data_IF_163792978097
#
_entry.id   IF_163792978097
#
_cell.length_a   1.000
_cell.length_b   1.000
_cell.length_c   1.000
_cell.angle_alpha   90.00
_cell.angle_beta   90.00
_cell.angle_gamma   90.00
#
_symmetry.space_group_name_H-M   'P 1'
#
loop_
_entity.id
_entity.type
_entity.pdbx_description
1 polymer ?
#
# COMPACT_ATOMS: atom_id res chain seq x y z
N UNK A 1 -11.06 10.37 -3.41
CA UNK A 1 -10.45 11.07 -2.36
C UNK A 1 -8.53 11.29 -2.92
N UNK A 2 -7.92 12.13 -3.03
CA UNK A 2 -6.66 12.03 -3.30
C UNK A 2 -5.59 11.51 -1.64
N UNK A 3 -4.41 11.46 -2.06
CA UNK A 3 -3.27 10.97 -1.03
C UNK A 3 -2.13 11.69 -1.46
N UNK A 4 -0.73 11.93 -0.64
CA UNK A 4 0.16 12.34 -1.06
C UNK A 4 1.30 10.74 -0.78
N UNK A 5 1.65 11.05 -1.50
CA UNK A 5 3.00 9.61 -1.04
C UNK A 5 4.34 9.97 -1.18
N UNK A 6 5.42 9.72 -0.57
CA UNK A 6 6.79 10.44 -0.45
C UNK A 6 7.60 9.90 -0.63
N UNK A 7 8.84 10.22 -1.29
CA UNK A 7 9.89 9.49 -1.72
C UNK A 7 10.11 8.42 -2.64
N UNK A 8 11.13 8.36 -3.57
CA UNK A 8 11.73 7.61 -4.84
C UNK A 8 11.11 6.48 -4.59
N UNK A 9 10.83 5.54 -3.86
CA UNK A 9 10.52 4.24 -3.55
C UNK A 9 9.16 4.17 -3.41
N UNK A 10 8.54 4.88 -2.70
CA UNK A 10 7.12 5.30 -3.13
C UNK A 10 6.30 5.22 -3.83
N UNK A 11 6.94 6.51 -4.61
CA UNK A 11 6.18 6.67 -6.29
C UNK A 11 6.69 5.70 -7.48
N UNK A 12 8.12 5.16 -7.40
CA UNK A 12 8.27 3.94 -7.69
C UNK A 12 7.24 2.69 -7.77
N UNK A 13 6.91 2.44 -6.79
CA UNK A 13 5.61 1.24 -5.96
C UNK A 13 4.77 1.22 -6.53
N UNK A 14 4.46 2.60 -6.57
CA UNK A 14 3.00 2.79 -7.44
C UNK A 14 2.81 2.66 -8.63
N UNK A 15 4.39 3.43 -9.44
CA UNK A 15 4.62 2.81 -10.88
C UNK A 15 4.48 1.36 -10.98
N UNK A 16 4.71 0.97 -10.36
CA UNK A 16 5.39 -0.73 -10.53
C UNK A 16 4.11 -1.26 -10.75
N UNK A 17 2.87 -0.89 -9.60
CA UNK A 17 1.97 -1.70 -9.05
C UNK A 17 0.62 -0.95 -9.42
N UNK A 18 0.23 -0.01 -9.58
CA UNK A 18 -0.90 0.53 -9.52
C UNK A 18 -0.53 2.07 -10.34
N UNK A 19 -0.02 2.29 -11.64
CA UNK A 19 0.15 3.58 -12.15
C UNK A 19 -0.77 4.45 -12.88
N UNK A 20 -2.03 3.88 -12.72
CA UNK A 20 -3.04 4.59 -13.44
C UNK A 20 -3.68 5.42 -11.62
N UNK A 21 -2.95 4.76 -11.13
CA UNK A 21 -3.73 6.23 -9.22
C UNK A 21 -2.84 7.42 -9.30
N UNK A 22 -1.52 6.98 -9.89
CA UNK A 22 -0.59 8.33 -10.30
C UNK A 22 -1.64 9.70 -10.61
N UNK A 23 -1.78 10.48 -9.87
CA UNK A 23 -2.02 11.99 -10.71
C UNK A 23 -0.69 12.98 -11.03
N UNK A 24 -0.43 13.35 -10.49
CA UNK A 24 0.60 14.15 -10.07
C UNK A 24 2.04 14.24 -9.63
N UNK A 25 3.43 14.62 -9.86
CA UNK A 25 4.54 14.37 -9.43
C UNK A 25 5.16 15.79 -8.89
N UNK A 26 5.53 15.66 -7.92
CA UNK A 26 6.15 17.32 -7.94
C UNK A 26 7.78 16.49 -7.49
N UNK A 27 8.75 17.05 -7.88
CA UNK A 27 10.13 17.16 -8.32
C UNK A 27 10.92 18.35 -7.49
N UNK A 28 12.02 18.14 -6.53
CA UNK A 28 12.59 19.12 -6.37
C UNK A 28 13.87 19.49 -7.55
N UNK A 29 13.34 20.92 -7.76
CA UNK A 29 13.91 21.60 -9.09
C UNK A 29 15.71 21.64 -8.95
N UNK A 30 16.40 21.52 -9.89
CA UNK A 30 18.20 21.40 -9.83
C UNK A 30 18.57 20.40 -9.29
N UNK A 31 17.38 18.76 -8.91
CA UNK A 31 17.66 17.36 -8.53
C UNK A 31 18.62 16.72 -9.34
N UNK A 32 20.81 16.62 -9.40
CA UNK A 32 20.32 15.51 -10.57
C UNK A 32 20.69 14.24 -9.33
N UNK A 33 19.41 13.63 -9.65
CA UNK A 33 20.00 12.29 -9.16
C UNK A 33 19.95 11.41 -10.07
N UNK A 34 20.61 10.04 -10.24
CA UNK A 34 20.98 8.85 -10.93
C UNK A 34 19.80 8.32 -11.24
N UNK A 35 19.22 8.02 -9.53
CA UNK A 35 18.01 7.13 -9.36
C UNK A 35 16.11 7.91 -9.65
N UNK A 36 16.68 9.46 -10.28
CA UNK A 36 15.29 10.01 -10.52
C UNK A 36 15.01 10.16 -11.55
N UNK A 37 16.21 10.08 -12.69
CA UNK A 37 16.04 9.64 -14.40
C UNK A 37 15.40 8.97 -14.74
N UNK A 38 15.26 7.72 -14.09
CA UNK A 38 14.60 6.41 -14.45
C UNK A 38 13.11 6.50 -14.57
N UNK A 39 12.58 7.09 -12.69
CA UNK A 39 11.39 7.85 -12.84
C UNK A 39 10.58 8.75 -13.46
N UNK A 40 11.04 9.93 -13.85
CA UNK A 40 11.16 10.83 -15.04
C UNK A 40 10.60 10.13 -16.19
N UNK A 41 11.30 8.91 -16.90
CA UNK A 41 11.26 8.48 -17.93
C UNK A 41 9.98 7.72 -18.06
N UNK A 42 9.77 7.10 -17.02
CA UNK A 42 8.31 6.21 -16.91
C UNK A 42 7.42 7.32 -16.61
N UNK A 43 7.04 8.01 -15.78
CA UNK A 43 6.05 9.08 -15.43
C UNK A 43 5.89 9.71 -17.12
N UNK A 44 6.89 10.08 -18.21
CA UNK A 44 6.80 10.79 -19.30
C UNK A 44 5.91 10.02 -20.26
N UNK A 45 6.17 8.49 -20.32
CA UNK A 45 6.06 7.30 -20.68
C UNK A 45 4.52 7.17 -20.70
N UNK A 46 3.76 7.58 -19.32
CA UNK A 46 2.73 7.35 -18.84
C UNK A 46 1.66 8.80 -18.92
N UNK A 47 2.21 9.70 -19.41
CA UNK A 47 1.66 10.92 -20.01
C UNK A 47 1.55 11.30 -18.65
N UNK A 48 2.18 11.38 -17.40
CA UNK A 48 1.83 11.48 -16.00
C UNK A 48 3.01 12.80 -15.88
N UNK A 49 1.51 14.35 -15.14
CA UNK A 49 2.16 15.70 -15.23
C UNK A 49 2.95 15.58 -14.01
N UNK A 50 4.23 15.92 -14.39
CA UNK A 50 5.45 16.38 -13.48
C UNK A 50 5.81 17.76 -13.21
N UNK A 51 5.64 17.96 -12.02
CA UNK A 51 6.06 19.33 -11.54
C UNK A 51 7.29 19.84 -10.98
N UNK A 52 8.33 20.21 -11.30
CA UNK A 52 9.70 21.03 -10.80
C UNK A 52 9.40 22.19 -10.28
N UNK A 53 9.30 21.81 -8.49
CA UNK A 53 9.23 22.84 -7.31
C UNK A 53 10.52 23.39 -6.86
N UNK A 54 10.64 24.18 -6.17
CA UNK A 54 11.42 24.32 -5.18
C UNK A 54 11.52 23.55 -3.95
N UNK A 55 12.51 23.71 -3.07
CA UNK A 55 12.49 23.05 -1.89
C UNK A 55 11.55 23.14 -0.95
N UNK A 56 11.22 24.77 -0.14
CA UNK A 56 10.38 25.20 0.85
C UNK A 56 8.78 24.63 0.25
N UNK A 57 8.58 24.84 -1.54
CA UNK A 57 7.33 24.43 -2.01
C UNK A 57 7.11 22.77 -1.42
N UNK A 58 8.46 21.87 -1.50
CA UNK A 58 8.02 20.29 -1.52
C UNK A 58 8.28 20.14 0.43
N UNK A 59 8.80 20.92 1.46
CA UNK A 59 8.44 20.43 2.29
C UNK A 59 7.43 21.09 2.80
N UNK A 60 6.97 22.50 2.71
CA UNK A 60 5.18 22.57 2.93
C UNK A 60 4.21 21.61 2.20
N UNK A 61 4.65 21.00 1.67
CA UNK A 61 3.45 19.66 1.17
C UNK A 61 3.74 18.71 1.33
N UNK A 62 5.04 18.41 1.79
CA UNK A 62 5.23 17.44 3.06
C UNK A 62 4.44 17.52 4.29
N UNK A 63 4.46 18.57 4.81
CA UNK A 63 3.91 18.96 6.25
C UNK A 63 4.50 18.36 7.02
N UNK A 64 6.26 18.05 7.11
CA UNK A 64 6.88 17.32 8.22
C UNK A 64 7.30 15.78 7.71
N UNK A 65 6.68 15.42 6.62
CA UNK A 65 7.05 13.65 5.75
C UNK A 65 8.60 13.68 5.55
N UNK A 66 9.23 12.91 5.13
CA UNK A 66 10.39 12.72 4.70
C UNK A 66 10.15 12.76 3.20
N UNK A 67 10.74 13.49 2.17
CA UNK A 67 10.01 13.31 0.61
C UNK A 67 11.16 12.76 -0.14
N UNK A 68 12.44 13.32 0.46
CA UNK A 68 13.62 12.77 -0.52
C UNK A 68 13.41 13.44 -1.72
N UNK A 69 13.15 14.76 -2.46
CA UNK A 69 12.86 15.15 -3.04
C UNK A 69 11.68 15.16 -3.99
N UNK A 70 11.13 14.03 -3.81
CA UNK A 70 9.64 13.72 -4.45
C UNK A 70 8.78 13.56 -4.00
N UNK A 71 7.96 13.90 -4.45
CA UNK A 71 5.92 13.94 -4.09
C UNK A 71 4.99 13.50 -4.85
N UNK A 72 4.65 12.71 -4.64
CA UNK A 72 3.30 12.02 -5.77
C UNK A 72 1.99 12.48 -4.87
N UNK A 73 1.00 13.17 -5.92
CA UNK A 73 -0.71 12.91 -5.31
C UNK A 73 -1.23 11.72 -5.84
N UNK A 74 -1.61 10.94 -5.91
CA UNK A 74 -2.47 9.84 -6.28
C UNK A 74 -3.91 9.72 -5.87
N UNK A 75 -4.78 9.17 -6.58
CA UNK A 75 -5.98 8.66 -6.12
C UNK A 75 -5.86 7.45 -4.96
N UNK A 76 -6.87 7.38 -3.89
CA UNK A 76 -6.63 6.97 -2.34
C UNK A 76 -6.55 5.60 -3.20
N UNK A 77 -6.34 4.58 -2.18
CA UNK A 77 -6.35 3.25 -2.87
C UNK A 77 -7.43 2.81 -2.37
N UNK A 78 -8.16 1.58 -3.08
CA UNK A 78 -9.46 1.11 -3.28
C UNK A 78 -9.08 0.32 -1.40
N UNK A 79 -9.93 0.46 -0.68
CA UNK A 79 -10.12 -0.10 0.44
C UNK A 79 -11.19 -1.74 0.06
N UNK A 80 -10.74 -2.88 0.37
CA UNK A 80 -11.16 -4.09 0.55
C UNK A 80 -11.62 -4.16 2.25
N UNK A 81 -13.01 -5.02 1.53
CA UNK A 81 -13.94 -5.57 2.93
C UNK A 81 -14.34 -6.91 2.54
N UNK A 82 -15.09 -7.74 3.96
CA UNK A 82 -15.33 -8.60 3.16
C UNK A 82 -16.03 -9.40 1.83
N UNK A 83 -16.36 -8.18 1.35
CA UNK A 83 -17.49 -8.49 0.20
C UNK A 83 -16.58 -8.41 -1.29
N UNK A 84 -15.42 -7.86 -0.59
CA UNK A 84 -14.25 -8.74 -1.80
C UNK A 84 -13.17 -9.68 -2.16
N UNK A 85 -13.61 -10.52 -1.09
CA UNK A 85 -13.14 -11.97 -0.53
C UNK A 85 -13.14 -13.18 -2.20
N UNK A 86 -14.51 -13.11 -2.31
CA UNK A 86 -14.48 -13.65 -3.87
C UNK A 86 -14.12 -13.51 -4.78
N UNK A 87 -13.97 -12.26 -5.15
CA UNK A 87 -13.05 -11.56 -6.36
C UNK A 87 -11.67 -12.33 -6.10
N UNK A 88 -10.92 -11.41 -5.10
CA UNK A 88 -9.45 -11.92 -4.67
C UNK A 88 -9.14 -13.38 -4.61
N UNK A 89 -10.18 -14.30 -4.16
CA UNK A 89 -9.68 -15.55 -4.27
C UNK A 89 -10.30 -16.43 -5.82
N UNK A 90 -11.22 -16.22 -6.37
CA UNK A 90 -11.86 -16.27 -7.22
C UNK A 90 -10.89 -17.20 -8.29
N UNK A 91 -9.36 -16.91 -8.71
CA UNK A 91 -8.60 -17.72 -9.19
C UNK A 91 -7.14 -18.37 -8.65
N UNK A 92 -7.69 -18.63 -7.38
CA UNK A 92 -6.66 -19.13 -6.19
C UNK A 92 -7.15 -20.29 -6.24
N UNK A 93 -6.39 -21.38 -6.24
CA UNK A 93 -5.73 -22.62 -6.30
C UNK A 93 -5.59 -22.99 -4.67
N UNK A 94 -4.76 -22.36 -4.16
CA UNK A 94 -3.79 -22.58 -2.74
C UNK A 94 -3.62 -21.36 -2.10
N UNK A 95 -4.76 -20.23 -1.72
CA UNK A 95 -4.93 -18.86 -1.50
C UNK A 95 -4.07 -19.45 -0.04
N UNK A 96 -3.17 -18.34 0.27
CA UNK A 96 -2.32 -17.98 1.57
C UNK A 96 -2.59 -16.94 2.04
N UNK A 97 -3.53 -16.71 2.90
CA UNK A 97 -4.19 -15.89 3.53
C UNK A 97 -3.38 -15.24 5.32
N UNK A 98 -3.09 -13.78 5.48
CA UNK A 98 -2.59 -13.81 6.90
C UNK A 98 -3.79 -12.85 7.89
N UNK A 99 -3.86 -13.45 8.82
CA UNK A 99 -5.40 -12.55 9.27
C UNK A 99 -3.95 -11.81 11.12
N UNK A 100 -4.73 -10.36 11.02
CA UNK A 100 -4.21 -10.03 12.15
C UNK A 100 -4.89 -9.58 13.11
N UNK A 101 -5.23 -10.68 14.01
CA UNK A 101 -6.00 -10.04 15.16
C UNK A 101 -5.13 -8.97 16.14
N UNK A 102 -5.90 -7.51 15.97
CA UNK A 102 -5.11 -6.55 17.14
C UNK A 102 -4.26 -5.86 17.27
N UNK A 103 -3.42 -6.16 16.26
CA UNK A 103 -2.30 -5.68 15.70
C UNK A 103 -2.94 -3.95 15.65
N UNK A 104 -2.02 -2.98 15.93
CA UNK A 104 -2.53 -1.74 16.47
C UNK A 104 -1.68 -0.35 16.14
N UNK A 105 -0.56 -0.98 16.13
CA UNK A 105 0.77 0.04 15.45
C UNK A 105 1.10 -0.17 13.99
N UNK A 106 1.22 1.09 13.92
CA UNK A 106 1.56 1.31 12.15
C UNK A 106 2.76 0.76 11.80
N UNK A 107 3.71 0.60 12.45
CA UNK A 107 4.89 0.20 12.21
C UNK A 107 5.16 -1.35 12.05
N UNK A 108 4.11 -1.90 13.19
CA UNK A 108 3.93 -3.25 12.77
C UNK A 108 3.22 -4.24 11.28
N UNK A 109 2.15 -3.12 11.40
CA UNK A 109 1.13 -3.02 10.22
C UNK A 109 2.07 -3.11 8.83
N UNK A 110 2.82 -2.27 9.21
CA UNK A 110 4.16 -2.25 7.97
C UNK A 110 4.59 -3.72 7.59
N UNK A 111 5.40 -4.16 8.69
CA UNK A 111 6.12 -4.93 8.78
C UNK A 111 5.37 -6.35 8.21
N UNK A 112 4.13 -6.54 9.19
CA UNK A 112 3.53 -7.59 8.66
C UNK A 112 3.19 -7.58 6.98
N UNK A 113 2.72 -6.35 6.24
CA UNK A 113 2.55 -6.33 5.16
C UNK A 113 4.16 -6.25 3.85
N UNK A 114 4.82 -6.35 4.60
CA UNK A 114 6.49 -6.61 3.84
C UNK A 114 6.53 -8.20 3.94
N UNK A 115 6.23 -8.66 4.83
CA UNK A 115 6.05 -9.94 5.37
C UNK A 115 5.63 -11.17 4.27
N UNK A 116 4.71 -10.18 4.62
CA UNK A 116 3.19 -11.15 3.53
C UNK A 116 3.74 -11.22 2.27
N UNK A 117 3.83 -10.06 1.71
CA UNK A 117 4.72 -10.23 0.42
C UNK A 117 5.17 -10.72 -0.38
N UNK A 118 6.57 -10.93 0.50
CA UNK A 118 7.44 -11.28 0.51
C UNK A 118 7.19 -13.07 1.00
N UNK A 119 6.65 -13.28 1.36
CA UNK A 119 6.05 -15.01 1.53
C UNK A 119 4.94 -15.13 0.59
N UNK A 120 4.51 -14.58 -0.50
CA UNK A 120 3.64 -14.64 -1.56
C UNK A 120 1.83 -15.34 -1.19
N UNK A 121 1.92 -13.99 0.53
CA UNK A 121 0.16 -14.39 0.84
C UNK A 121 -0.99 -13.04 -0.20
N UNK A 122 -2.01 -14.17 -0.45
CA UNK A 122 -2.64 -13.16 -1.44
C UNK A 122 -3.26 -12.12 -0.90
N UNK A 123 -3.81 -12.14 0.37
CA UNK A 123 -4.79 -11.32 1.16
C UNK A 123 -4.22 -11.31 2.54
N UNK A 124 -4.27 -9.75 3.00
CA UNK A 124 -4.12 -9.98 4.67
C UNK A 124 -5.33 -9.33 5.10
N UNK A 125 -5.81 -9.78 6.11
CA UNK A 125 -6.99 -10.11 6.74
C UNK A 125 -7.01 -9.02 8.29
N UNK A 126 -7.64 -7.87 8.30
CA UNK A 126 -7.61 -7.12 9.78
C UNK A 126 -8.54 -7.16 10.14
N UNK A 127 -9.39 -6.76 11.59
CA UNK A 127 -10.46 -6.31 11.98
C UNK A 127 -10.66 -4.89 11.74
N UNK A 128 -11.92 -4.38 11.64
CA UNK A 128 -12.27 -3.16 10.85
C UNK A 128 -11.68 -2.11 12.10
N UNK A 129 -12.23 -2.81 14.01
CA UNK A 129 -12.18 -1.86 14.72
C UNK A 129 -10.72 -2.09 15.62
N UNK A 130 -9.96 -1.69 16.40
CA UNK A 130 -9.03 -2.43 17.25
C UNK A 130 -8.20 -2.77 15.59
N UNK A 131 -7.36 -2.02 14.96
CA UNK A 131 -6.40 -2.59 13.98
C UNK A 131 -5.57 -0.73 13.70
N UNK A 132 -4.06 -1.18 13.15
CA UNK A 132 -3.66 -0.30 12.97
C UNK A 132 -4.15 0.25 11.61
N UNK A 133 -4.34 1.77 11.26
CA UNK A 133 -4.73 2.26 10.37
C UNK A 133 -3.55 2.35 8.74
N UNK A 134 -3.69 1.94 7.82
CA UNK A 134 -2.62 2.29 6.84
C UNK A 134 -1.98 3.38 6.73
N UNK A 135 -1.38 3.91 7.15
CA UNK A 135 -0.79 5.40 7.72
C UNK A 135 0.43 5.48 7.07
N UNK A 136 0.85 6.99 6.40
CA UNK A 136 1.98 7.36 5.99
C UNK A 136 3.38 6.55 6.48
N UNK A 137 3.27 5.98 7.73
CA UNK A 137 4.19 5.46 9.03
C UNK A 137 4.19 3.93 8.20
N UNK A 138 3.07 3.77 8.17
CA UNK A 138 2.96 1.64 7.92
C UNK A 138 3.22 1.65 6.32
N UNK A 139 2.53 2.34 5.33
CA UNK A 139 2.96 2.54 3.88
C UNK A 139 4.52 2.55 3.81
N UNK A 140 5.32 3.85 4.44
CA UNK A 140 7.04 3.32 4.57
C UNK A 140 7.56 2.20 4.74
N UNK A 141 7.32 1.67 6.06
CA UNK A 141 7.69 0.41 6.44
C UNK A 141 7.42 -0.99 5.72
N UNK A 142 5.89 -0.81 5.36
CA UNK A 142 5.51 -1.78 3.70
C UNK A 142 6.90 -2.01 2.31
N UNK A 143 7.85 -0.75 2.90
CA UNK A 143 8.19 -1.16 1.43
C UNK A 143 7.91 -1.16 0.04
N UNK A 144 6.69 -0.79 0.14
CA UNK A 144 5.94 -0.95 -1.52
C UNK A 144 4.89 -1.83 -0.88
N UNK A 145 4.83 -2.91 -0.08
CA UNK A 145 3.89 -4.13 -0.48
C UNK A 145 2.50 -3.62 0.36
N UNK A 146 2.31 -2.34 0.55
CA UNK A 146 0.98 -1.49 1.07
C UNK A 146 0.21 -1.06 -0.43
N UNK A 147 1.03 -1.37 -1.77
CA UNK A 147 0.01 -0.98 -2.55
C UNK A 147 0.05 -2.15 -3.69
N UNK A 148 0.83 -3.40 -3.26
CA UNK A 148 0.05 -4.69 -4.12
C UNK A 148 -0.26 -5.53 -2.72
N UNK A 149 -0.25 -5.45 -1.73
CA UNK A 149 -1.00 -6.84 -1.05
C UNK A 149 -2.35 -6.09 -0.54
N UNK A 150 -3.42 -7.13 -0.98
CA UNK A 150 -4.50 -6.72 -0.24
C UNK A 150 -4.95 -6.41 0.93
N UNK A 151 -5.54 -5.57 1.87
CA UNK A 151 -5.93 -5.11 3.36
C UNK A 151 -7.09 -5.25 3.08
N UNK A 152 -7.81 -6.06 3.67
CA UNK A 152 -9.04 -6.26 3.60
C UNK A 152 -9.12 -6.31 5.20
N UNK A 153 -10.68 -5.20 5.33
CA UNK A 153 -11.32 -4.86 6.65
C UNK A 153 -12.45 -5.80 6.81
N UNK A 154 -12.79 -6.57 8.08
CA UNK A 154 -13.55 -7.10 8.43
C UNK A 154 -14.26 -6.80 9.59
N UNK A 155 -15.56 -6.58 9.41
CA UNK A 155 -16.58 -6.07 10.46
C UNK A 155 -16.57 -7.43 12.10
N UNK A 156 -16.43 -8.27 11.41
CA UNK A 156 -16.61 -9.21 12.48
C UNK A 156 -15.53 -10.78 12.04
N UNK A 157 -14.46 -10.78 12.51
CA UNK A 157 -13.06 -11.24 12.33
C UNK A 157 -13.57 -12.94 12.20
N UNK A 158 -14.18 -13.48 13.72
CA UNK A 158 -14.73 -14.69 13.91
C UNK A 158 -15.64 -15.00 12.81
N UNK A 159 -16.48 -14.35 12.33
CA UNK A 159 -17.83 -14.87 11.24
C UNK A 159 -16.61 -14.48 9.98
N UNK A 160 -16.18 -13.89 9.71
CA UNK A 160 -15.03 -13.82 8.42
C UNK A 160 -14.30 -15.31 8.35
N UNK A 161 -13.78 -15.89 9.67
CA UNK A 161 -12.87 -16.89 9.75
C UNK A 161 -13.64 -18.04 9.59
N UNK A 162 -15.11 -17.98 10.29
CA UNK A 162 -15.70 -19.84 9.62
C UNK A 162 -16.32 -19.65 8.06
N UNK A 163 -16.38 -18.25 7.82
CA UNK A 163 -16.97 -18.01 6.05
C UNK A 163 -15.68 -18.90 5.17
N UNK A 164 -14.59 -18.41 5.59
CA UNK A 164 -13.13 -18.96 4.99
C UNK A 164 -13.05 -20.54 5.42
N UNK A 165 -13.79 -20.74 6.15
CA UNK A 165 -13.41 -22.48 6.35
C UNK A 165 -14.75 -23.67 5.39
N UNK A 166 -15.82 -22.43 5.49
CA UNK A 166 -16.94 -23.55 5.35
C UNK A 166 -17.06 -22.85 4.04
N UNK A 167 -17.02 -22.05 3.18
CA UNK A 167 -17.33 -21.44 1.80
C UNK A 167 -15.81 -21.54 0.57
N UNK A 168 -14.78 -21.59 1.40
CA UNK A 168 -13.64 -21.39 0.91
C UNK A 168 -12.83 -22.61 0.73
N UNK A 169 -13.26 -23.38 1.81
CA UNK A 169 -12.62 -24.68 2.44
C UNK A 169 -11.01 -24.73 2.82
N UNK A 170 -10.73 -23.40 3.11
CA UNK A 170 -9.61 -22.32 4.10
C UNK A 170 -8.95 -23.45 5.03
N UNK A 171 -8.22 -23.92 5.71
CA UNK A 171 -7.29 -24.21 6.84
C UNK A 171 -7.12 -22.60 7.87
N UNK A 172 -7.58 -22.76 8.57
CA UNK A 172 -7.64 -21.70 10.03
C UNK A 172 -6.33 -22.24 10.86
N UNK A 173 -5.00 -21.62 10.90
CA UNK A 173 -4.02 -21.75 12.16
C UNK A 173 -3.39 -20.92 12.76
N UNK A 174 -3.97 -21.01 14.13
CA UNK A 174 -3.71 -20.28 15.07
C UNK A 174 -2.36 -19.89 15.76
N UNK A 175 -1.34 -19.06 15.64
CA UNK A 175 -0.42 -19.27 16.59
C UNK A 175 -0.29 -18.47 17.93
N UNK A 176 0.09 -18.45 18.57
CA UNK A 176 0.24 -18.01 20.25
C UNK A 176 1.81 -17.54 20.89
#
# INVERSE_FOLDING_TARGET
>A
MSEQIYGIHAVNSILAHAPERLIEVFVLKGREDKRLQPLLNQLYELGIGVQFVNRQTLDKKANGEVHQGVIARVQAAKEFNENDLDAILANKQNPLLLVLDGVTDPHTLGACLRSADAAGVDAVIVPKDKSAQLTSIARKVACGAAESMPLIRVTNLSRSLRDLQQNYNIWVVGTA
#
